data_IF_275069073309
#
_entry.id   IF_275069073309
#
_cell.length_a   1.000
_cell.length_b   1.000
_cell.length_c   1.000
_cell.angle_alpha   90.00
_cell.angle_beta   90.00
_cell.angle_gamma   90.00
#
_symmetry.space_group_name_H-M   'P 1'
#
loop_
_entity.id
_entity.type
_entity.pdbx_description
1 polymer ?
#
# COMPACT_ATOMS: atom_id res chain seq x y z
N UNK A 1 -14.96 3.78 -12.68
CA UNK A 1 -14.99 2.96 -13.36
C UNK A 1 -13.55 3.43 -14.91
N UNK A 2 -13.93 3.59 -15.71
CA UNK A 2 -12.99 3.83 -16.83
C UNK A 2 -11.55 4.73 -16.01
N UNK A 3 -11.61 5.82 -15.19
CA UNK A 3 -10.90 6.54 -14.41
C UNK A 3 -9.86 5.23 -14.08
N UNK A 4 -10.17 4.05 -13.66
CA UNK A 4 -9.41 3.37 -12.92
C UNK A 4 -8.28 2.71 -14.00
N UNK A 5 -9.16 2.49 -15.47
CA UNK A 5 -8.23 1.65 -15.97
C UNK A 5 -6.23 1.76 -16.29
N UNK A 6 -6.32 3.16 -16.46
CA UNK A 6 -4.44 3.52 -16.28
C UNK A 6 -4.06 2.73 -15.25
N UNK A 7 -4.42 3.24 -13.59
CA UNK A 7 -4.37 2.35 -12.60
C UNK A 7 -4.02 0.24 -12.90
N UNK A 8 -5.20 0.04 -13.40
CA UNK A 8 -5.04 -1.58 -13.49
C UNK A 8 -4.57 -2.01 -14.32
N UNK A 9 -4.35 -1.54 -15.51
CA UNK A 9 -2.64 -1.42 -16.34
C UNK A 9 -1.43 -1.43 -16.02
N UNK A 10 -0.90 -0.12 -15.09
CA UNK A 10 0.29 -0.51 -14.45
C UNK A 10 0.39 -2.01 -13.21
N UNK A 11 -1.00 -1.76 -12.76
CA UNK A 11 -0.76 -2.70 -11.39
C UNK A 11 -0.46 -3.97 -12.16
N UNK A 12 -0.68 -4.45 -13.27
CA UNK A 12 -0.21 -5.85 -13.90
C UNK A 12 1.10 -6.00 -14.08
N UNK A 13 1.96 -4.63 -13.87
CA UNK A 13 3.05 -4.95 -13.93
C UNK A 13 4.27 -4.52 -12.83
N UNK A 14 3.35 -3.88 -11.74
CA UNK A 14 3.83 -3.12 -10.75
C UNK A 14 3.25 -3.95 -9.26
N UNK A 15 2.52 -4.68 -9.31
CA UNK A 15 1.91 -5.38 -7.98
C UNK A 15 1.57 -4.20 -7.00
N UNK A 16 0.36 -3.39 -7.87
CA UNK A 16 -0.19 -2.19 -7.04
C UNK A 16 -1.67 -2.67 -7.01
N UNK A 17 -2.21 -2.67 -5.61
CA UNK A 17 -3.64 -2.88 -5.77
C UNK A 17 -4.39 -1.20 -4.91
N UNK A 18 -5.50 -1.33 -5.49
CA UNK A 18 -6.18 -0.17 -5.29
C UNK A 18 -7.23 -0.48 -3.82
N UNK A 19 -6.89 -0.10 -3.04
CA UNK A 19 -7.68 -0.27 -1.52
C UNK A 19 -8.82 0.88 -1.57
N UNK A 20 -9.80 -0.43 -0.94
CA UNK A 20 -11.41 0.35 -0.53
C UNK A 20 -11.54 0.41 0.79
N UNK A 21 -11.08 -0.67 1.31
CA UNK A 21 -11.59 -0.75 2.88
C UNK A 21 -10.10 -1.21 3.80
N UNK A 22 -9.38 -1.09 4.48
CA UNK A 22 -8.67 -1.72 5.85
C UNK A 22 -9.53 -2.30 6.77
N UNK A 23 -9.43 -3.26 7.51
CA UNK A 23 -9.50 -3.47 8.49
C UNK A 23 -8.50 -4.37 9.67
N UNK A 24 -8.53 -3.71 10.62
CA UNK A 24 -7.30 -4.22 11.61
C UNK A 24 -7.62 -5.98 12.39
N UNK A 25 -7.31 -6.96 12.53
CA UNK A 25 -7.11 -7.84 13.22
C UNK A 25 -6.50 -8.20 14.31
N UNK A 26 -6.97 -7.16 15.39
CA UNK A 26 -5.83 -7.29 16.37
C UNK A 26 -5.01 -8.31 17.34
N UNK A 27 -6.30 -9.61 17.38
CA UNK A 27 -5.86 -10.75 17.77
C UNK A 27 -4.98 -11.67 16.85
N UNK A 28 -5.27 -11.38 15.91
CA UNK A 28 -4.29 -12.81 14.93
C UNK A 28 -2.96 -11.62 14.12
N UNK A 29 -3.09 -10.50 14.66
CA UNK A 29 -1.76 -9.55 13.98
C UNK A 29 -1.66 -9.10 12.69
N UNK A 30 -3.10 -9.66 11.78
CA UNK A 30 -3.07 -9.08 10.24
C UNK A 30 -4.11 -8.43 10.31
N UNK A 31 -3.45 -7.25 9.04
CA UNK A 31 -4.10 -6.52 8.58
C UNK A 31 -5.39 -7.12 7.21
N UNK A 32 -6.70 -6.40 7.26
CA UNK A 32 -6.86 -7.23 5.99
C UNK A 32 -7.58 -6.02 5.11
N UNK A 33 -7.13 -6.10 3.80
CA UNK A 33 -7.23 -5.40 2.94
C UNK A 33 -8.48 -5.72 1.48
N UNK A 34 -9.53 -4.89 1.54
CA UNK A 34 -10.48 -4.80 0.36
C UNK A 34 -9.88 -4.29 -0.75
N UNK A 35 -9.73 -4.87 -1.31
CA UNK A 35 -9.06 -4.67 -3.00
C UNK A 35 -9.74 -4.50 -4.36
N UNK A 36 -9.92 -3.53 -5.13
CA UNK A 36 -10.48 -3.17 -6.20
C UNK A 36 -9.99 -4.36 -7.40
N UNK A 37 -10.79 -5.30 -8.02
CA UNK A 37 -9.94 -5.68 -9.35
C UNK A 37 -10.54 -5.69 -10.53
N UNK A 38 -10.32 -6.26 -11.52
CA UNK A 38 -10.85 -5.97 -12.62
C UNK A 38 -12.42 -7.08 -12.42
N UNK A 39 -12.25 -7.99 -11.57
CA UNK A 39 -13.34 -9.13 -11.24
C UNK A 39 -14.13 -8.97 -10.02
N UNK A 40 -13.55 -7.68 -9.45
CA UNK A 40 -14.75 -7.24 -8.24
C UNK A 40 -13.54 -6.78 -7.51
N UNK A 41 -14.14 -6.93 -6.03
CA UNK A 41 -13.88 -6.97 -4.65
C UNK A 41 -12.95 -8.00 -4.22
N UNK A 42 -11.94 -8.27 -3.86
CA UNK A 42 -10.56 -8.85 -3.59
C UNK A 42 -10.50 -8.83 -2.25
N UNK A 43 -10.16 -9.46 -1.05
CA UNK A 43 -9.57 -9.56 0.34
C UNK A 43 -8.70 -10.45 0.12
N UNK A 44 -7.80 -9.31 0.73
CA UNK A 44 -5.67 -9.86 1.34
C UNK A 44 -5.76 -9.78 2.75
N UNK A 45 -5.15 -10.57 3.10
CA UNK A 45 -4.76 -10.79 5.02
C UNK A 45 -3.11 -10.64 4.84
N UNK A 46 -2.78 -9.83 5.20
CA UNK A 46 -1.47 -9.13 5.12
C UNK A 46 -0.70 -9.14 7.25
N UNK A 47 -0.04 -9.45 6.72
CA UNK A 47 1.00 -9.53 8.86
C UNK A 47 1.06 -8.47 8.75
N UNK A 48 0.99 -7.76 10.00
CA UNK A 48 0.90 -6.47 10.19
C UNK A 48 2.49 -5.95 10.41
N UNK A 49 3.68 -7.05 10.36
CA UNK A 49 4.66 -7.07 10.97
C UNK A 49 5.61 -6.56 9.21
N UNK A 50 4.70 -6.94 8.62
CA UNK A 50 5.45 -6.79 7.16
C UNK A 50 4.80 -5.58 6.64
N UNK A 51 3.89 -4.86 6.60
CA UNK A 51 3.66 -3.49 6.31
C UNK A 51 4.11 -2.34 6.75
N UNK A 52 4.54 -1.60 5.64
CA UNK A 52 5.11 -0.02 6.09
C UNK A 52 4.62 0.58 5.39
N UNK A 53 4.28 1.72 5.98
CA UNK A 53 4.24 3.02 5.13
C UNK A 53 5.19 3.55 4.50
N UNK A 54 4.45 4.01 3.46
CA UNK A 54 5.33 4.11 2.27
C UNK A 54 5.08 5.92 1.89
N UNK A 55 6.49 6.68 1.77
CA UNK A 55 6.17 7.78 1.47
C UNK A 55 5.96 8.43 -0.05
N UNK A 56 5.17 9.44 -0.09
CA UNK A 56 5.10 9.98 -1.01
C UNK A 56 6.51 10.39 -2.24
N UNK A 57 7.48 10.27 -1.70
CA UNK A 57 8.90 10.69 -2.16
C UNK A 57 9.34 9.46 -2.89
N UNK A 58 9.35 7.92 -1.72
CA UNK A 58 9.45 7.15 -2.19
C UNK A 58 8.49 6.18 -3.37
N UNK A 59 7.29 6.32 -2.93
CA UNK A 59 6.19 5.80 -4.50
C UNK A 59 6.61 7.06 -5.42
N UNK A 60 6.82 8.13 -5.75
CA UNK A 60 7.52 9.25 -6.88
C UNK A 60 8.55 8.19 -7.62
N UNK A 61 9.47 7.80 -7.04
CA UNK A 61 11.48 7.28 -6.86
C UNK A 61 10.71 6.02 -7.93
N UNK A 62 9.90 4.85 -7.14
CA UNK A 62 9.58 3.73 -7.88
C UNK A 62 8.69 3.76 -8.91
N UNK A 63 7.82 5.13 -9.32
CA UNK A 63 6.94 4.71 -10.20
C UNK A 63 6.84 5.87 -11.04
N UNK A 64 7.55 6.83 -10.83
CA UNK A 64 7.43 8.63 -11.46
C UNK A 64 8.47 8.17 -12.74
N UNK A 65 9.29 7.14 -13.31
CA UNK A 65 9.98 6.98 -14.30
C UNK A 65 8.70 6.65 -15.63
N UNK A 66 7.12 6.36 -15.36
CA UNK A 66 6.18 5.64 -16.44
C UNK A 66 5.71 7.26 -16.54
N UNK A 67 5.39 7.14 -18.18
CA UNK A 67 5.22 8.12 -18.69
C UNK A 67 3.66 8.31 -19.04
N UNK A 68 3.03 7.83 -17.86
CA UNK A 68 1.69 8.14 -18.03
C UNK A 68 1.27 9.05 -16.75
N UNK A 69 0.25 9.99 -17.01
CA UNK A 69 -0.15 10.98 -16.13
C UNK A 69 -0.39 9.86 -14.81
N UNK A 70 0.26 10.52 -13.44
CA UNK A 70 -0.42 9.99 -12.54
C UNK A 70 -1.83 10.49 -12.08
N UNK A 71 -2.53 9.21 -11.91
CA UNK A 71 -4.18 9.10 -11.64
C UNK A 71 -4.49 10.35 -10.51
N UNK A 72 -5.23 10.85 -10.50
CA UNK A 72 -5.16 12.08 -9.49
C UNK A 72 -6.40 11.58 -8.24
N UNK A 73 -7.09 10.52 -8.25
CA UNK A 73 -7.92 9.69 -7.57
C UNK A 73 -7.24 9.20 -6.21
N UNK A 74 -5.83 9.05 -6.61
CA UNK A 74 -5.08 8.18 -5.57
C UNK A 74 -4.87 9.13 -4.30
N UNK A 75 -4.88 8.44 -3.29
CA UNK A 75 -3.80 9.06 -2.21
C UNK A 75 -2.47 8.79 -2.22
N UNK A 76 -1.54 9.48 -1.97
CA UNK A 76 -0.46 9.51 -1.89
C UNK A 76 0.18 9.33 -0.36
N UNK A 77 -0.58 9.79 0.46
CA UNK A 77 -0.22 10.07 2.02
C UNK A 77 -0.58 9.09 3.20
N UNK A 78 -1.37 7.89 1.99
CA UNK A 78 -2.19 6.73 2.30
C UNK A 78 -1.39 5.33 1.43
N UNK A 79 -0.07 5.28 1.48
CA UNK A 79 0.36 4.35 0.34
C UNK A 79 1.12 3.40 1.25
N UNK A 80 0.69 1.85 1.26
CA UNK A 80 1.14 1.17 2.26
C UNK A 80 2.37 -0.01 1.37
N UNK A 81 3.37 -0.35 1.65
CA UNK A 81 3.95 -1.90 1.42
C UNK A 81 4.23 -2.96 1.50
N UNK A 82 3.84 -4.14 1.50
CA UNK A 82 4.34 -5.71 2.17
C UNK A 82 6.08 -5.39 2.10
N UNK A 83 6.57 -5.72 2.81
CA UNK A 83 8.09 -5.69 2.18
C UNK A 83 8.29 -6.99 1.85
N UNK A 84 7.42 -8.22 2.32
CA UNK A 84 8.09 -9.51 1.62
C UNK A 84 7.48 -9.97 0.53
N UNK A 85 6.30 -9.50 0.16
CA UNK A 85 5.41 -9.76 -1.27
C UNK A 85 5.49 -8.79 -2.36
N UNK A 86 6.32 -7.43 -2.11
CA UNK A 86 6.48 -6.04 -2.89
C UNK A 86 5.00 -5.57 -2.90
N UNK A 87 4.25 -6.32 -2.88
CA UNK A 87 2.72 -5.45 -2.95
C UNK A 87 2.76 -3.81 -2.60
N UNK A 88 1.97 -3.14 -3.17
CA UNK A 88 1.64 -1.78 -2.86
C UNK A 88 0.00 -1.59 -2.41
N UNK A 89 -0.33 -1.16 -1.59
CA UNK A 89 -1.54 -0.99 -1.33
C UNK A 89 -2.44 0.75 -0.96
N UNK A 90 -2.80 1.21 -2.06
CA UNK A 90 -2.41 2.19 -2.77
C UNK A 90 -4.31 2.97 -2.63
N UNK A 91 -4.59 4.21 -1.74
CA UNK A 91 -6.12 4.01 -1.03
C UNK A 91 -6.39 5.45 -2.22
N UNK A 92 -7.86 5.39 -1.87
CA UNK A 92 -8.68 6.43 -2.50
C UNK A 92 -8.52 7.65 -2.07
N UNK A 93 -8.27 8.88 -2.82
CA UNK A 93 -7.78 10.28 -1.91
C UNK A 93 -9.44 10.65 -1.65
N UNK A 94 -10.55 10.33 -2.37
CA UNK A 94 -11.72 10.59 -2.33
C UNK A 94 -12.78 9.87 -1.32
N UNK A 95 -12.10 8.62 -0.71
CA UNK A 95 -12.60 8.31 0.15
C UNK A 95 -12.99 8.66 1.13
N UNK A 96 -14.47 8.07 2.06
CA UNK A 96 -14.46 8.26 3.50
C UNK A 96 -13.72 7.69 4.32
N UNK A 97 -12.76 7.93 4.81
CA UNK A 97 -11.56 6.90 5.53
C UNK A 97 -12.05 6.66 7.19
N UNK A 98 -12.96 5.96 7.98
CA UNK A 98 -13.37 6.79 9.56
C UNK A 98 -11.80 5.63 10.33
N UNK A 99 -11.47 6.76 10.90
CA UNK A 99 -10.39 5.97 11.61
C UNK A 99 -11.28 4.81 13.21
N UNK A 100 -12.20 4.78 13.14
CA UNK A 100 -12.42 3.93 14.07
C UNK A 100 -11.83 2.74 13.92
N UNK A 101 -11.45 1.69 14.70
CA UNK A 101 -9.97 0.62 14.73
C UNK A 101 -9.28 0.51 14.21
N UNK A 102 -8.82 1.74 13.64
CA UNK A 102 -7.40 1.80 12.98
C UNK A 102 -6.39 2.40 13.82
N UNK A 103 -6.49 3.63 15.29
CA UNK A 103 -5.96 3.90 15.96
C UNK A 103 -5.78 2.96 16.94
N UNK A 104 -4.69 2.02 16.94
CA UNK A 104 -4.37 0.93 17.59
C UNK A 104 -2.67 1.11 17.48
N UNK A 105 -2.61 1.19 18.91
CA UNK A 105 -0.61 0.71 19.18
C UNK A 105 0.45 0.30 18.43
N UNK A 106 -0.20 -1.12 18.02
CA UNK A 106 0.31 -2.37 17.06
C UNK A 106 0.75 -1.67 15.69
N UNK A 107 -0.41 -0.40 15.34
CA UNK A 107 0.16 0.44 13.85
C UNK A 107 0.79 1.34 14.11
N UNK A 108 1.24 1.87 15.10
CA UNK A 108 1.76 3.18 15.69
C UNK A 108 3.13 3.32 14.81
N UNK A 109 3.99 3.88 14.59
CA UNK A 109 5.17 4.42 13.43
C UNK A 109 5.89 3.91 14.35
N UNK A 110 6.43 3.73 16.12
CA UNK A 110 6.97 3.54 16.80
C UNK A 110 7.11 2.11 16.94
N UNK A 111 6.19 1.18 16.88
CA UNK A 111 5.97 -0.26 16.69
C UNK A 111 6.37 -0.53 15.41
N UNK A 112 6.34 0.13 14.21
CA UNK A 112 6.23 -0.33 13.15
C UNK A 112 7.08 -0.52 12.73
N UNK A 113 8.19 0.71 12.78
CA UNK A 113 9.33 1.42 12.39
C UNK A 113 10.42 0.75 12.91
N UNK A 114 10.96 0.15 11.86
CA UNK A 114 12.21 -0.33 12.36
C UNK A 114 13.24 0.05 11.05
N UNK A 115 13.32 1.31 10.93
CA UNK A 115 15.05 2.13 9.67
C UNK A 115 15.98 0.95 9.51
N UNK A 116 16.73 -0.12 10.67
CA UNK A 116 18.17 -0.43 10.16
C UNK A 116 17.32 -1.79 9.23
N UNK A 117 16.53 -2.09 9.63
CA UNK A 117 15.86 -3.69 8.29
C UNK A 117 15.63 -3.06 7.22
N UNK A 118 15.20 -1.90 6.91
CA UNK A 118 14.43 -1.94 5.92
C UNK A 118 15.42 -0.85 4.70
N UNK A 119 16.60 -0.02 5.07
CA UNK A 119 17.31 0.34 3.88
C UNK A 119 17.88 -0.74 2.96
N UNK A 120 17.98 -1.94 3.76
CA UNK A 120 19.26 -2.88 2.99
C UNK A 120 18.94 -3.77 2.41
N UNK A 121 17.39 -3.98 1.75
CA UNK A 121 16.73 -5.04 1.12
C UNK A 121 16.11 -4.24 -0.27
N UNK A 122 16.30 -3.02 -0.52
CA UNK A 122 16.01 -2.05 -1.37
C UNK A 122 17.11 -1.49 -2.08
N UNK A 123 18.51 -1.81 -1.83
CA UNK A 123 19.61 -1.71 -2.30
C UNK A 123 20.03 -2.33 -3.02
N UNK A 124 20.14 -2.69 -4.48
CA UNK A 124 20.86 -4.05 -4.85
C UNK A 124 21.88 -3.72 -4.39
N UNK A 125 23.02 -5.12 -4.35
CA UNK A 125 24.18 -5.25 -3.98
C UNK A 125 25.43 -4.63 -4.74
N UNK A 126 25.59 -3.85 -4.43
CA UNK A 126 26.98 -3.10 -5.46
C UNK A 126 28.23 -3.85 -5.70
N UNK A 127 27.78 -4.38 -6.94
CA UNK A 127 29.13 -5.06 -7.46
C UNK A 127 30.30 -3.84 -7.83
#
# INVERSE_FOLDING_TARGET
YVSLLPFFMEARFKQKSFVLRMDLLPESEYLKFYTLTLSGIAEKYEAIKNIVPVTRYDYRAIYGRILMKQNTILDLDMVYGNYGTHDLYIFDKSGEWKDEGINHEKLSLENTYNETNWFDEFTPPAY
#
